data_IF_638792319891
#
_entry.id   IF_638792319891
#
_cell.length_a   1.000
_cell.length_b   1.000
_cell.length_c   1.000
_cell.angle_alpha   90.00
_cell.angle_beta   90.00
_cell.angle_gamma   90.00
#
_symmetry.space_group_name_H-M   'P 1'
#
loop_
_entity.id
_entity.type
_entity.pdbx_description
1 polymer ?
#
# COMPACT_ATOMS: atom_id res chain seq x y z
N UNK A 1 30.01 11.37 -56.23
CA UNK A 1 29.81 12.67 -55.43
C UNK A 1 29.05 12.55 -54.00
N UNK A 2 30.09 13.11 -53.52
CA UNK A 2 29.45 12.89 -51.82
C UNK A 2 29.78 13.87 -50.93
N UNK A 3 28.76 14.21 -50.39
CA UNK A 3 28.99 15.64 -49.46
C UNK A 3 29.82 15.13 -48.54
N UNK A 4 31.20 14.81 -48.79
CA UNK A 4 32.06 14.11 -47.29
C UNK A 4 32.93 15.38 -46.60
N UNK A 5 32.70 16.90 -46.93
CA UNK A 5 32.96 17.79 -46.33
C UNK A 5 31.74 18.25 -45.40
N UNK A 6 30.47 17.75 -45.68
CA UNK A 6 28.89 18.11 -44.60
C UNK A 6 29.27 17.62 -43.21
N UNK A 7 29.20 18.38 -42.46
CA UNK A 7 29.36 18.55 -41.22
C UNK A 7 27.68 18.29 -40.24
N UNK A 8 26.84 18.91 -40.92
CA UNK A 8 25.51 19.35 -40.07
C UNK A 8 24.93 19.16 -41.15
N UNK A 9 23.88 18.11 -41.09
CA UNK A 9 22.10 17.96 -41.99
C UNK A 9 20.96 18.41 -41.05
N UNK A 10 20.43 19.72 -41.63
CA UNK A 10 19.03 19.95 -40.53
C UNK A 10 18.30 20.07 -42.00
N UNK A 11 17.47 19.67 -41.86
CA UNK A 11 15.99 19.39 -42.63
C UNK A 11 14.79 19.13 -41.63
N UNK A 12 14.75 19.13 -40.63
CA UNK A 12 13.44 18.93 -39.77
C UNK A 12 12.23 19.86 -40.00
N UNK A 13 11.32 19.32 -39.80
CA UNK A 13 10.04 19.76 -40.21
C UNK A 13 9.59 20.65 -41.79
N UNK A 14 9.90 19.25 -42.61
CA UNK A 14 9.66 20.01 -43.66
C UNK A 14 8.54 18.34 -44.18
N UNK A 15 8.01 18.48 -45.64
CA UNK A 15 7.51 17.70 -46.09
C UNK A 15 8.31 16.30 -47.08
N UNK A 16 9.70 16.48 -46.72
CA UNK A 16 10.73 15.35 -47.86
C UNK A 16 10.06 14.22 -47.22
N UNK A 17 9.83 13.07 -48.40
CA UNK A 17 9.49 11.90 -48.52
C UNK A 17 10.64 11.02 -49.33
N UNK A 18 10.25 9.40 -49.13
CA UNK A 18 11.29 8.51 -49.54
C UNK A 18 11.91 8.28 -48.89
N UNK A 19 12.56 7.30 -49.17
CA UNK A 19 13.90 6.34 -48.40
C UNK A 19 15.31 7.14 -48.19
N UNK A 20 15.48 7.45 -46.67
CA UNK A 20 16.87 7.39 -46.30
C UNK A 20 17.99 6.93 -47.12
N UNK A 21 18.28 8.08 -47.72
CA UNK A 21 19.92 7.97 -48.55
C UNK A 21 20.01 6.98 -49.52
N UNK A 22 18.93 6.98 -50.60
CA UNK A 22 18.99 5.41 -51.33
C UNK A 22 19.96 5.82 -52.52
N UNK A 23 21.41 5.67 -52.12
CA UNK A 23 22.29 5.85 -53.09
C UNK A 23 23.97 6.22 -52.26
N UNK A 24 24.50 5.71 -53.55
CA UNK A 24 25.98 5.54 -52.88
C UNK A 24 26.44 7.16 -52.44
N UNK A 25 25.95 7.32 -50.70
CA UNK A 25 26.78 8.63 -50.23
C UNK A 25 28.10 7.93 -49.50
N UNK A 26 28.35 9.41 -49.40
CA UNK A 26 29.79 9.29 -48.60
C UNK A 26 29.79 10.70 -47.36
N UNK A 27 29.48 9.84 -46.07
CA UNK A 27 29.32 11.54 -45.38
C UNK A 27 30.03 10.83 -43.95
N UNK A 28 31.10 10.77 -44.38
CA UNK A 28 32.15 10.37 -42.72
C UNK A 28 32.44 11.75 -41.99
N UNK A 29 32.01 12.80 -42.26
CA UNK A 29 32.39 14.09 -41.35
C UNK A 29 31.43 13.99 -40.64
N UNK A 30 29.89 13.55 -41.23
CA UNK A 30 29.08 14.24 -40.64
C UNK A 30 28.69 13.84 -39.08
N UNK A 31 28.74 14.62 -38.26
CA UNK A 31 28.68 15.15 -36.72
C UNK A 31 27.02 15.24 -36.61
N UNK A 32 26.34 16.08 -37.14
CA UNK A 32 24.86 15.75 -36.79
C UNK A 32 23.59 15.82 -37.46
N UNK A 33 22.57 14.91 -37.33
CA UNK A 33 21.83 14.38 -38.73
C UNK A 33 20.31 14.83 -38.14
N UNK A 34 19.64 15.99 -38.61
CA UNK A 34 18.40 16.48 -38.15
C UNK A 34 17.36 16.18 -38.94
N UNK A 35 17.02 15.13 -38.82
CA UNK A 35 15.53 14.57 -40.24
C UNK A 35 14.42 14.10 -39.72
N UNK A 36 14.13 15.13 -38.28
CA UNK A 36 12.48 14.67 -37.65
C UNK A 36 11.44 15.64 -38.32
N UNK A 37 9.96 14.94 -38.30
CA UNK A 37 9.25 15.74 -38.62
C UNK A 37 9.04 15.64 -40.56
N UNK A 38 9.16 14.59 -40.97
CA UNK A 38 8.93 14.82 -42.03
C UNK A 38 8.35 13.27 -42.70
N UNK A 39 8.52 13.18 -44.01
CA UNK A 39 7.56 11.83 -44.52
C UNK A 39 8.42 10.88 -44.78
N UNK A 40 9.37 10.58 -44.41
CA UNK A 40 10.55 9.65 -44.92
C UNK A 40 9.89 8.33 -44.43
N UNK A 41 10.24 7.53 -45.33
CA UNK A 41 9.87 5.93 -44.76
C UNK A 41 10.93 4.77 -45.86
N UNK A 42 10.84 3.61 -44.93
CA UNK A 42 11.66 2.12 -45.37
C UNK A 42 12.34 2.18 -43.78
N UNK A 43 13.71 1.36 -44.46
CA UNK A 43 14.66 1.21 -42.99
C UNK A 43 15.56 2.09 -43.01
N UNK A 44 16.13 2.60 -41.38
CA UNK A 44 16.97 3.24 -41.19
C UNK A 44 18.53 1.92 -42.04
N UNK A 45 19.27 3.35 -43.15
CA UNK A 45 19.76 2.62 -43.85
C UNK A 45 21.35 2.10 -43.63
N UNK A 46 22.46 1.22 -43.94
CA UNK A 46 23.43 0.53 -43.34
C UNK A 46 24.44 2.08 -44.00
N UNK A 47 24.17 2.40 -44.73
CA UNK A 47 25.43 4.02 -45.22
C UNK A 47 25.68 4.68 -44.07
N UNK A 48 24.67 4.58 -42.96
CA UNK A 48 25.01 5.62 -41.58
C UNK A 48 26.24 5.08 -40.80
N UNK A 49 26.32 3.65 -41.00
CA UNK A 49 27.13 3.06 -40.02
C UNK A 49 28.67 3.47 -40.43
N UNK A 50 29.06 4.40 -41.61
CA UNK A 50 30.19 5.35 -42.33
C UNK A 50 30.19 5.96 -41.45
N UNK A 51 29.77 6.82 -40.72
CA UNK A 51 29.40 8.11 -40.08
C UNK A 51 29.69 7.98 -38.60
N UNK A 52 31.15 7.52 -38.44
CA UNK A 52 31.82 7.50 -37.39
C UNK A 52 31.85 8.90 -36.40
N UNK A 53 32.04 9.84 -36.74
CA UNK A 53 31.78 11.23 -36.29
C UNK A 53 30.83 11.59 -35.82
N UNK A 54 29.34 10.91 -36.20
CA UNK A 54 28.41 11.44 -35.86
C UNK A 54 27.84 11.49 -33.77
N UNK A 55 27.05 12.26 -33.94
CA UNK A 55 27.01 12.79 -32.48
C UNK A 55 25.75 12.59 -32.42
N UNK A 56 24.54 13.66 -33.24
CA UNK A 56 23.37 13.58 -32.91
C UNK A 56 22.62 12.91 -33.88
N UNK A 57 22.01 11.93 -33.57
CA UNK A 57 20.58 11.34 -34.83
C UNK A 57 19.52 11.82 -34.45
N UNK A 58 18.67 12.45 -35.26
CA UNK A 58 16.94 12.41 -35.24
C UNK A 58 16.59 12.39 -36.42
N UNK A 59 15.95 11.12 -36.42
CA UNK A 59 15.03 10.35 -37.06
C UNK A 59 13.46 10.74 -36.43
N UNK A 60 13.40 11.38 -35.23
CA UNK A 60 11.61 11.47 -35.01
C UNK A 60 10.60 11.80 -35.79
N UNK A 61 9.84 10.85 -35.76
CA UNK A 61 8.18 11.95 -36.39
C UNK A 61 8.60 11.80 -37.93
N UNK A 62 8.27 10.43 -38.42
CA UNK A 62 8.12 10.03 -39.44
C UNK A 62 7.77 8.56 -39.97
N UNK A 63 8.05 7.75 -40.50
CA UNK A 63 7.18 6.43 -41.24
C UNK A 63 8.14 5.54 -41.17
N UNK A 64 9.65 5.66 -40.53
CA UNK A 64 10.14 4.72 -40.56
C UNK A 64 10.06 3.58 -40.12
N UNK A 65 10.24 2.48 -40.13
CA UNK A 65 9.71 0.77 -40.08
C UNK A 65 11.10 -0.09 -40.17
N UNK A 66 10.60 -1.55 -39.32
CA UNK A 66 12.03 -2.39 -39.29
C UNK A 66 12.30 -1.89 -38.01
N UNK A 67 13.46 -2.86 -37.60
CA UNK A 67 14.22 -3.37 -36.51
C UNK A 67 15.00 -2.19 -36.27
N UNK A 68 15.85 -1.62 -35.17
CA UNK A 68 16.80 -0.47 -34.85
C UNK A 68 18.17 -1.80 -34.94
N UNK A 69 18.77 -1.42 -36.33
CA UNK A 69 20.29 -1.86 -36.55
C UNK A 69 21.43 -2.10 -35.79
N UNK A 70 21.68 -3.12 -35.23
CA UNK A 70 22.99 -3.52 -34.42
C UNK A 70 24.28 -2.69 -34.86
N UNK A 71 24.43 -2.58 -35.99
CA UNK A 71 25.52 -1.70 -36.34
C UNK A 71 25.71 -0.20 -35.76
N UNK A 72 24.63 0.59 -35.10
CA UNK A 72 24.98 1.53 -34.23
C UNK A 72 25.05 1.37 -32.81
N UNK A 73 25.45 0.01 -32.84
CA UNK A 73 26.52 0.18 -31.45
C UNK A 73 27.78 0.23 -31.73
N UNK A 74 28.09 0.22 -32.59
CA UNK A 74 29.75 0.44 -32.94
C UNK A 74 29.97 2.24 -33.41
N UNK A 75 28.97 3.19 -33.22
CA UNK A 75 29.40 4.53 -33.39
C UNK A 75 29.84 4.87 -32.57
N UNK A 76 30.57 4.89 -32.03
CA UNK A 76 31.65 5.59 -30.34
C UNK A 76 31.53 7.14 -30.13
N UNK A 77 30.67 7.90 -31.45
CA UNK A 77 30.88 8.93 -30.84
C UNK A 77 29.30 9.63 -30.46
N UNK A 78 28.23 8.62 -31.20
CA UNK A 78 26.78 8.98 -30.76
C UNK A 78 26.85 9.52 -29.47
N UNK A 79 25.92 10.24 -29.09
CA UNK A 79 25.44 10.59 -28.03
C UNK A 79 23.90 11.14 -27.42
N UNK A 80 23.29 11.63 -28.73
CA UNK A 80 22.07 11.78 -28.81
C UNK A 80 21.07 10.99 -30.41
N UNK A 81 20.40 10.16 -29.59
CA UNK A 81 19.84 9.23 -30.86
C UNK A 81 18.00 9.47 -30.46
N UNK A 82 17.26 9.89 -31.39
CA UNK A 82 15.79 10.02 -30.96
C UNK A 82 15.35 9.69 -32.69
N UNK A 83 14.77 8.23 -32.46
CA UNK A 83 13.28 7.77 -33.50
C UNK A 83 12.55 7.77 -32.57
N UNK A 84 12.02 8.62 -31.93
CA UNK A 84 10.60 8.05 -31.45
C UNK A 84 9.36 8.57 -32.89
N UNK A 85 8.53 8.66 -32.54
CA UNK A 85 7.09 8.44 -33.52
C UNK A 85 7.28 7.87 -34.81
N UNK A 86 7.62 6.59 -34.92
CA UNK A 86 8.02 6.13 -35.93
C UNK A 86 7.01 4.72 -35.88
N UNK A 87 7.75 3.63 -37.09
CA UNK A 87 6.99 2.22 -36.90
C UNK A 87 8.07 1.20 -36.92
N UNK A 88 9.16 1.38 -35.72
CA UNK A 88 10.30 0.35 -35.46
C UNK A 88 9.11 -0.74 -34.89
N UNK A 89 10.05 -1.63 -35.10
CA UNK A 89 9.66 -3.25 -34.33
C UNK A 89 10.65 -3.66 -33.86
N UNK A 90 10.41 -4.63 -33.13
CA UNK A 90 11.78 -5.99 -32.31
C UNK A 90 11.88 -5.35 -31.35
N UNK A 91 13.09 -6.27 -30.50
CA UNK A 91 13.49 -6.12 -29.22
C UNK A 91 14.22 -4.49 -29.33
N UNK A 92 14.81 -4.05 -27.86
CA UNK A 92 16.01 -2.83 -27.71
C UNK A 92 16.63 -3.39 -27.99
N UNK A 93 17.84 -3.36 -28.90
CA UNK A 93 18.98 -3.80 -29.00
C UNK A 93 19.81 -3.23 -27.21
N UNK A 94 20.28 -4.05 -26.84
CA UNK A 94 21.55 -4.21 -25.50
C UNK A 94 22.71 -3.44 -25.54
N UNK A 95 23.03 -3.29 -27.10
CA UNK A 95 24.07 -2.01 -27.24
C UNK A 95 24.04 -0.43 -26.61
N UNK A 96 22.52 -0.46 -26.50
CA UNK A 96 21.92 0.85 -26.23
C UNK A 96 22.21 1.07 -24.70
N UNK A 97 22.18 0.51 -23.89
CA UNK A 97 22.66 0.08 -22.59
C UNK A 97 23.93 0.26 -22.37
N UNK A 98 24.99 -0.20 -23.27
CA UNK A 98 26.38 -0.59 -23.19
C UNK A 98 27.20 0.32 -23.55
N UNK A 99 26.90 1.40 -24.72
CA UNK A 99 27.64 2.24 -24.94
C UNK A 99 27.65 2.99 -24.16
N UNK A 100 29.18 3.81 -23.86
CA UNK A 100 29.09 4.80 -22.50
C UNK A 100 28.96 6.35 -22.67
N UNK A 101 29.08 6.51 -24.22
CA UNK A 101 28.40 7.89 -24.85
C UNK A 101 27.05 8.30 -25.06
N UNK A 102 26.27 7.56 -25.06
CA UNK A 102 24.51 7.56 -25.23
C UNK A 102 24.48 8.39 -24.22
N UNK A 103 23.89 9.89 -24.52
CA UNK A 103 22.85 10.64 -23.07
C UNK A 103 21.58 10.72 -23.28
N UNK A 104 21.59 11.01 -24.17
CA UNK A 104 19.52 10.71 -24.74
C UNK A 104 19.63 9.54 -25.38
N UNK A 105 18.24 8.97 -25.20
CA UNK A 105 17.87 7.76 -26.20
C UNK A 105 16.58 7.71 -25.99
N UNK A 106 15.80 8.30 -27.04
CA UNK A 106 14.06 8.55 -27.66
C UNK A 106 13.85 7.43 -28.51
N UNK A 107 12.87 6.82 -27.78
CA UNK A 107 12.09 5.81 -28.66
C UNK A 107 10.97 5.66 -28.56
N UNK A 108 10.20 6.49 -27.95
CA UNK A 108 8.74 6.45 -27.91
C UNK A 108 7.75 6.55 -28.84
N UNK A 109 6.75 6.04 -28.66
CA UNK A 109 5.59 5.94 -29.58
C UNK A 109 6.44 5.16 -31.01
N UNK A 110 6.59 3.79 -30.83
CA UNK A 110 6.87 2.77 -31.83
C UNK A 110 5.77 1.62 -31.41
N UNK A 111 6.46 0.15 -32.40
CA UNK A 111 6.26 -0.83 -32.11
C UNK A 111 7.40 -1.91 -31.45
N UNK A 112 8.38 -1.24 -30.30
CA UNK A 112 9.02 -2.19 -29.92
C UNK A 112 8.52 -3.10 -28.71
N UNK A 113 9.35 -4.05 -28.73
CA UNK A 113 8.65 -5.09 -27.90
C UNK A 113 9.52 -6.18 -26.98
N UNK A 114 8.72 -6.90 -26.15
CA UNK A 114 10.00 -7.74 -25.42
C UNK A 114 10.61 -6.79 -24.18
N UNK A 115 11.32 -7.44 -23.50
CA UNK A 115 12.24 -7.08 -21.95
C UNK A 115 12.89 -5.80 -22.49
N UNK A 116 13.07 -4.94 -21.44
CA UNK A 116 14.32 -3.94 -21.27
C UNK A 116 15.70 -4.68 -20.87
N UNK A 117 16.80 -4.27 -21.73
CA UNK A 117 17.63 -5.26 -21.46
C UNK A 117 18.67 -4.77 -20.22
N UNK A 118 19.24 -5.21 -19.12
CA UNK A 118 19.86 -5.06 -18.13
C UNK A 118 21.26 -4.19 -18.32
N UNK A 119 21.42 -4.50 -19.38
CA UNK A 119 22.67 -3.27 -20.11
C UNK A 119 22.06 -1.96 -19.90
N UNK A 120 20.68 -1.65 -19.57
CA UNK A 120 20.46 0.11 -19.38
C UNK A 120 21.03 0.39 -18.09
N UNK A 121 21.35 -0.60 -16.85
CA UNK A 121 21.69 -0.24 -15.59
C UNK A 121 22.65 0.62 -15.28
N UNK A 122 23.46 0.90 -16.82
CA UNK A 122 25.01 1.63 -17.31
C UNK A 122 24.87 2.72 -17.66
N UNK A 123 23.67 3.49 -17.91
CA UNK A 123 23.11 4.59 -18.22
C UNK A 123 22.75 5.56 -17.28
N UNK A 124 23.12 6.78 -17.34
CA UNK A 124 23.20 8.01 -16.56
C UNK A 124 22.49 9.15 -16.99
N UNK A 125 21.57 9.05 -17.92
CA UNK A 125 21.11 9.63 -18.93
C UNK A 125 19.82 9.61 -19.16
N UNK A 126 19.20 10.51 -20.40
CA UNK A 126 18.17 10.52 -20.50
C UNK A 126 17.08 9.22 -21.38
N UNK A 127 15.94 8.83 -20.72
CA UNK A 127 16.12 7.31 -21.35
C UNK A 127 13.88 7.56 -21.86
N UNK A 128 13.66 7.47 -22.95
CA UNK A 128 12.01 7.45 -23.27
C UNK A 128 11.57 6.06 -23.87
N UNK A 129 11.44 4.94 -23.30
CA UNK A 129 10.57 3.97 -23.71
C UNK A 129 8.80 4.21 -24.17
N UNK A 130 8.46 5.32 -24.00
CA UNK A 130 7.02 5.42 -23.86
C UNK A 130 5.86 5.29 -25.11
N UNK A 131 5.13 5.02 -24.90
CA UNK A 131 4.04 4.21 -26.02
C UNK A 131 4.67 2.94 -26.80
N UNK A 132 5.12 2.10 -26.29
CA UNK A 132 5.75 1.43 -27.08
C UNK A 132 4.80 0.01 -26.94
N UNK A 133 5.44 -1.66 -26.90
CA UNK A 133 4.94 -3.31 -26.71
C UNK A 133 5.81 -3.76 -25.98
N UNK A 134 6.32 -2.78 -24.95
CA UNK A 134 6.99 -3.74 -23.91
C UNK A 134 6.62 -4.55 -22.98
N UNK A 135 7.31 -5.42 -22.83
CA UNK A 135 6.59 -6.55 -21.83
C UNK A 135 7.74 -7.13 -20.62
N UNK A 136 7.20 -7.88 -19.76
CA UNK A 136 8.55 -8.20 -18.71
C UNK A 136 8.88 -7.40 -17.67
N UNK A 137 9.58 -7.77 -16.39
CA UNK A 137 10.34 -7.00 -15.56
C UNK A 137 10.88 -5.98 -15.67
N UNK A 138 10.81 -4.82 -15.34
CA UNK A 138 12.12 -3.32 -14.84
C UNK A 138 13.16 -4.00 -14.54
N UNK A 139 14.61 -3.68 -15.41
CA UNK A 139 15.59 -4.48 -15.16
C UNK A 139 16.10 -3.58 -13.29
N UNK A 140 17.19 -4.41 -12.57
CA UNK A 140 17.00 -4.61 -11.62
C UNK A 140 17.74 -3.44 -10.70
N UNK A 141 18.53 -2.59 -11.22
CA UNK A 141 18.63 -0.99 -11.22
C UNK A 141 17.42 -0.09 -11.08
N UNK A 142 16.31 -0.41 -12.16
CA UNK A 142 14.91 0.64 -11.61
C UNK A 142 14.51 0.63 -10.66
N UNK A 143 14.91 -0.89 -10.16
CA UNK A 143 14.10 -1.01 -8.70
C UNK A 143 14.21 0.45 -7.87
N UNK A 144 13.42 0.48 -6.92
CA UNK A 144 13.57 1.70 -6.03
C UNK A 144 14.77 1.60 -4.99
N UNK A 145 16.09 2.69 -4.68
CA UNK A 145 17.39 2.63 -3.97
C UNK A 145 16.51 2.07 -2.29
N UNK A 146 15.84 1.48 -1.76
CA UNK A 146 15.68 1.08 -0.54
C UNK A 146 15.83 -0.96 -0.99
N UNK A 147 17.24 -1.42 -0.97
CA UNK A 147 17.91 -2.52 -1.13
C UNK A 147 19.33 -2.57 -1.99
N UNK A 148 20.15 -2.13 -0.96
CA UNK A 148 21.63 -1.96 -1.23
C UNK A 148 22.12 -3.17 0.42
N UNK A 149 21.59 -4.10 -0.09
CA UNK A 149 22.23 -5.00 1.13
C UNK A 149 21.74 -6.56 0.36
N UNK A 150 23.55 -7.17 -0.06
CA UNK A 150 23.43 -8.53 -0.85
C UNK A 150 23.57 -9.64 0.38
N UNK A 151 23.01 -9.72 0.98
CA UNK A 151 23.43 -11.29 1.48
C UNK A 151 22.04 -11.04 2.71
N UNK A 152 21.58 -12.20 2.57
CA UNK A 152 20.62 -12.81 3.10
C UNK A 152 19.10 -12.21 3.28
N UNK A 153 18.38 -11.97 2.47
CA UNK A 153 16.54 -11.94 2.45
C UNK A 153 15.90 -13.22 2.51
N UNK A 154 15.67 -13.60 3.60
CA UNK A 154 14.64 -14.66 4.12
C UNK A 154 13.14 -13.42 3.83
N UNK A 155 12.60 -13.87 2.62
CA UNK A 155 11.35 -13.12 1.89
C UNK A 155 10.46 -12.41 3.04
N UNK A 156 10.26 -11.55 3.66
CA UNK A 156 10.20 -11.11 4.95
C UNK A 156 8.60 -10.55 4.64
N UNK A 157 7.81 -12.43 5.02
CA UNK A 157 5.94 -12.07 5.00
C UNK A 157 5.71 -10.72 5.78
N UNK A 158 4.36 -10.98 5.77
CA UNK A 158 3.17 -10.28 6.88
C UNK A 158 3.58 -10.91 8.22
N UNK A 159 3.08 -12.14 8.24
CA UNK A 159 3.21 -12.95 9.47
C UNK A 159 4.61 -12.81 10.01
N UNK A 160 5.99 -12.77 9.12
CA UNK A 160 7.32 -12.16 9.69
C UNK A 160 7.12 -10.72 10.68
N UNK A 161 6.81 -9.82 9.93
CA UNK A 161 6.45 -8.48 10.75
C UNK A 161 5.51 -8.47 11.65
N UNK A 162 3.96 -9.24 11.02
CA UNK A 162 3.16 -9.46 12.36
C UNK A 162 3.63 -9.94 13.82
N UNK A 163 4.51 -10.71 13.80
CA UNK A 163 5.27 -11.69 14.73
C UNK A 163 6.23 -10.95 15.62
N UNK A 164 6.58 -9.87 14.96
CA UNK A 164 7.74 -8.62 15.83
C UNK A 164 6.76 -7.53 16.03
N UNK A 165 5.68 -7.29 15.54
CA UNK A 165 4.87 -6.44 16.06
C UNK A 165 4.35 -7.16 17.62
N UNK A 166 3.86 -8.18 17.51
CA UNK A 166 3.31 -8.99 18.39
C UNK A 166 4.48 -8.78 19.62
N UNK A 167 5.54 -9.20 19.20
CA UNK A 167 6.72 -9.36 20.68
C UNK A 167 6.65 -7.80 21.24
N UNK A 168 6.80 -6.26 19.86
CA UNK A 168 7.16 -5.60 20.77
C UNK A 168 5.80 -4.68 21.37
N UNK A 169 4.40 -5.21 20.98
CA UNK A 169 3.57 -4.71 21.87
C UNK A 169 3.50 -5.34 23.03
N UNK A 170 3.82 -7.14 22.98
CA UNK A 170 4.31 -7.54 24.52
C UNK A 170 4.65 -7.42 25.47
N UNK A 171 5.78 -6.59 24.98
CA UNK A 171 6.89 -6.05 25.67
C UNK A 171 6.46 -4.61 25.87
N UNK A 172 5.28 -3.85 25.78
CA UNK A 172 5.15 -2.42 26.25
C UNK A 172 5.15 -1.39 24.77
N UNK A 173 6.63 -1.55 23.63
CA UNK A 173 6.70 -0.89 22.90
C UNK A 173 5.63 -0.49 21.68
N UNK A 174 4.53 -0.30 22.09
CA UNK A 174 3.69 0.03 20.59
C UNK A 174 4.20 0.73 20.03
N UNK A 175 4.47 1.84 20.57
CA UNK A 175 5.17 2.89 19.32
C UNK A 175 5.98 2.46 18.11
N UNK A 176 6.78 1.86 18.82
CA UNK A 176 7.90 0.58 17.92
C UNK A 176 6.94 -0.19 16.91
N UNK A 177 5.92 -0.97 17.72
CA UNK A 177 4.91 -1.56 16.67
C UNK A 177 4.00 -0.83 15.38
N UNK A 178 3.61 0.13 15.75
CA UNK A 178 3.58 1.03 14.98
C UNK A 178 4.46 1.64 13.95
N UNK A 179 5.56 2.00 14.13
CA UNK A 179 7.03 2.24 13.66
C UNK A 179 6.97 1.08 12.54
N UNK A 180 6.73 0.15 12.66
CA UNK A 180 6.66 -1.09 11.92
C UNK A 180 5.94 -1.28 10.51
N UNK A 181 4.14 -1.41 11.00
CA UNK A 181 3.30 -0.89 10.30
C UNK A 181 4.01 0.34 9.06
N UNK A 182 4.19 1.07 9.74
CA UNK A 182 4.40 2.45 8.67
C UNK A 182 5.39 1.63 7.30
N UNK A 183 6.91 1.20 8.10
CA UNK A 183 8.02 0.62 6.96
C UNK A 183 6.79 -0.37 6.26
N UNK A 184 6.18 -1.40 7.01
CA UNK A 184 5.65 -2.57 5.94
C UNK A 184 4.63 -1.26 4.32
N UNK A 185 4.37 -0.27 4.94
CA UNK A 185 3.56 0.05 3.93
C UNK A 185 5.33 0.85 3.00
N UNK A 186 5.77 1.27 3.33
CA UNK A 186 6.82 1.81 2.97
C UNK A 186 7.65 0.56 2.07
N UNK A 187 7.29 -0.71 1.96
CA UNK A 187 8.07 -1.65 1.43
C UNK A 187 6.98 -2.45 0.94
N UNK A 188 5.98 -1.58 0.67
CA UNK A 188 4.43 -2.15 -0.26
C UNK A 188 4.13 -3.79 0.26
N UNK A 189 4.34 -4.14 1.45
CA UNK A 189 3.46 -5.16 2.20
C UNK A 189 2.42 -4.41 3.05
N UNK A 190 1.08 -4.77 2.49
CA UNK A 190 0.06 -4.73 2.86
C UNK A 190 -0.19 -5.26 4.58
N UNK A 191 -0.14 -4.67 5.63
CA UNK A 191 -0.37 -5.13 6.76
C UNK A 191 -1.97 -5.51 6.53
N UNK A 192 -2.37 -6.73 7.34
CA UNK A 192 -3.57 -7.04 7.42
C UNK A 192 -4.47 -6.75 8.97
N UNK A 193 -5.96 -6.98 9.05
CA UNK A 193 -6.04 -6.71 10.24
C UNK A 193 -5.83 -7.48 11.55
N UNK A 194 -4.86 -8.54 11.92
CA UNK A 194 -4.65 -9.37 12.73
C UNK A 194 -3.26 -8.44 13.00
N UNK A 195 -1.85 -7.63 12.03
CA UNK A 195 -1.47 -7.11 12.71
C UNK A 195 -1.62 -5.70 13.46
N UNK A 196 -2.89 -4.53 12.81
CA UNK A 196 -3.29 -3.83 13.56
C UNK A 196 -4.07 -3.94 14.63
N UNK A 197 -5.00 -5.28 14.85
CA UNK A 197 -5.47 -5.97 16.02
C UNK A 197 -4.40 -5.85 17.56
N UNK A 198 -3.18 -6.35 16.55
CA UNK A 198 -2.32 -6.38 18.28
C UNK A 198 -2.12 -5.38 18.45
N UNK A 199 -1.89 -4.02 17.78
CA UNK A 199 -1.37 -2.82 18.33
C UNK A 199 -2.50 -1.85 19.24
N UNK A 200 -3.92 -2.15 18.26
CA UNK A 200 -5.15 -1.61 18.94
C UNK A 200 -5.27 -2.09 20.33
N UNK A 201 -5.14 -3.54 20.70
CA UNK A 201 -5.09 -4.16 22.08
C UNK A 201 -4.38 -4.13 22.67
N UNK A 202 -3.07 -3.75 22.75
CA UNK A 202 -2.15 -3.08 23.68
C UNK A 202 -2.38 -1.73 23.59
N UNK A 203 -2.58 -0.81 22.94
CA UNK A 203 -2.95 0.26 23.16
C UNK A 203 -3.96 0.91 24.23
N UNK A 204 -5.26 -0.60 23.89
CA UNK A 204 -6.53 -0.29 24.59
C UNK A 204 -6.05 -0.65 25.95
N UNK A 205 -5.00 -1.63 26.29
CA UNK A 205 -4.79 -2.41 27.65
C UNK A 205 -3.86 -1.15 28.14
N UNK A 206 -3.18 -0.16 27.71
CA UNK A 206 -2.15 0.53 28.16
C UNK A 206 -3.07 1.88 28.23
N UNK A 207 -4.31 2.40 27.53
CA UNK A 207 -4.60 3.23 27.96
C UNK A 207 -3.76 4.75 26.96
N UNK A 208 -3.03 4.27 25.69
CA UNK A 208 -2.90 5.14 25.30
C UNK A 208 -3.55 5.25 23.93
N UNK A 209 -4.07 6.28 24.48
CA UNK A 209 -5.19 6.96 23.35
C UNK A 209 -4.77 7.82 21.91
N UNK A 210 -3.52 7.97 22.11
CA UNK A 210 -2.84 8.93 21.45
C UNK A 210 -2.31 7.93 19.93
N UNK A 211 -1.31 6.75 20.61
CA UNK A 211 -0.82 5.99 19.43
C UNK A 211 -2.02 5.34 19.46
N UNK A 212 -3.37 5.14 19.74
CA UNK A 212 -4.46 4.54 19.65
C UNK A 212 -5.20 5.42 18.29
N UNK A 213 -5.22 6.29 18.38
CA UNK A 213 -5.75 7.08 17.05
C UNK A 213 -4.74 7.19 16.07
N UNK A 214 -3.43 7.06 15.90
CA UNK A 214 -2.34 7.06 14.89
C UNK A 214 -2.81 5.85 14.25
N UNK A 215 -2.69 4.69 14.64
CA UNK A 215 -2.81 3.62 14.43
C UNK A 215 -4.19 2.95 13.47
N UNK A 216 -5.46 3.56 14.20
CA UNK A 216 -6.57 3.53 13.70
C UNK A 216 -6.67 4.46 12.28
N UNK A 217 -5.83 5.51 12.26
CA UNK A 217 -5.89 6.62 10.95
C UNK A 217 -4.81 5.50 9.72
N UNK A 218 -3.65 4.87 10.34
CA UNK A 218 -3.46 4.12 9.43
C UNK A 218 -4.11 3.12 8.45
N UNK A 219 -4.65 2.40 9.61
CA UNK A 219 -5.87 1.29 9.17
C UNK A 219 -6.47 1.95 8.33
N UNK A 220 -7.50 2.98 8.39
CA UNK A 220 -8.10 3.51 7.65
C UNK A 220 -7.42 4.18 6.17
N UNK A 221 -6.12 5.07 5.89
CA UNK A 221 -5.18 5.13 4.94
C UNK A 221 -4.78 3.64 4.17
N UNK A 222 -4.75 2.62 4.85
CA UNK A 222 -4.31 1.26 4.29
C UNK A 222 -5.53 0.33 3.53
N UNK A 223 -7.08 1.00 4.04
CA UNK A 223 -8.21 0.63 3.55
C UNK A 223 -8.36 -0.81 3.65
N UNK A 224 -8.21 -1.18 5.41
CA UNK A 224 -8.67 -1.86 6.29
C UNK A 224 -9.32 -2.15 6.87
N UNK A 225 -10.90 -2.72 6.68
CA UNK A 225 -12.24 -2.52 7.95
C UNK A 225 -12.03 -3.43 9.06
N UNK A 226 -12.49 -2.47 10.03
CA UNK A 226 -13.02 -3.09 11.25
C UNK A 226 -13.64 -4.73 11.32
N UNK A 227 -13.04 -5.66 11.99
CA UNK A 227 -13.87 -6.77 12.25
C UNK A 227 -14.38 -6.88 13.89
N UNK A 228 -14.64 -7.85 14.11
CA UNK A 228 -15.69 -7.75 15.04
C UNK A 228 -14.47 -8.24 16.23
N UNK A 229 -12.88 -8.45 16.14
CA UNK A 229 -11.81 -8.69 17.28
C UNK A 229 -11.95 -6.97 17.38
N UNK A 230 -11.57 -6.62 16.23
CA UNK A 230 -11.43 -5.06 16.28
C UNK A 230 -11.79 -4.10 17.11
N UNK A 231 -13.29 -4.04 17.09
CA UNK A 231 -14.63 -3.83 17.71
C UNK A 231 -14.35 -3.99 19.21
N UNK A 232 -13.83 -5.63 19.69
CA UNK A 232 -13.73 -6.07 21.19
C UNK A 232 -12.92 -5.29 21.83
N UNK A 233 -11.41 -4.98 21.36
CA UNK A 233 -10.32 -4.50 21.77
C UNK A 233 -10.83 -2.92 21.82
N UNK A 234 -10.96 -2.28 21.54
CA UNK A 234 -11.82 -1.13 21.27
C UNK A 234 -12.96 -0.49 22.23
N UNK A 235 -13.95 -1.51 22.08
CA UNK A 235 -15.32 -1.12 23.21
C UNK A 235 -14.45 -1.37 24.67
N UNK A 236 -13.24 -2.59 24.88
CA UNK A 236 -12.40 -2.96 25.85
C UNK A 236 -11.97 -1.68 26.45
N UNK A 237 -10.95 -1.42 25.76
CA UNK A 237 -10.22 -0.19 26.07
C UNK A 237 -11.02 1.11 26.66
N UNK A 238 -12.18 1.51 25.88
CA UNK A 238 -12.86 2.62 26.03
C UNK A 238 -13.46 2.53 27.24
N UNK A 239 -14.16 1.05 27.80
CA UNK A 239 -15.09 0.85 28.75
C UNK A 239 -13.97 0.76 30.26
N UNK A 240 -13.02 0.22 29.74
CA UNK A 240 -12.07 0.08 31.10
C UNK A 240 -11.38 1.28 31.39
N UNK A 241 -10.56 2.52 30.54
CA UNK A 241 -10.91 3.83 30.83
C UNK A 241 -12.32 5.06 31.30
N UNK A 242 -13.07 4.48 30.88
CA UNK A 242 -14.41 5.06 31.06
C UNK A 242 -14.77 6.03 30.48
N UNK A 243 -14.42 5.76 28.77
CA UNK A 243 -15.14 6.62 27.93
C UNK A 243 -16.43 5.69 27.32
N UNK A 244 -17.19 5.24 28.18
CA UNK A 244 -18.48 4.65 27.39
C UNK A 244 -19.15 5.01 26.81
N UNK A 245 -19.25 6.69 26.80
CA UNK A 245 -19.80 7.25 25.12
C UNK A 245 -19.22 6.56 23.83
N UNK A 246 -17.94 6.34 23.68
CA UNK A 246 -17.55 6.12 22.63
C UNK A 246 -17.36 4.96 22.19
N UNK A 247 -17.37 3.60 23.73
CA UNK A 247 -17.99 2.45 23.38
C UNK A 247 -18.92 2.10 22.98
N UNK A 248 -20.00 3.17 23.39
CA UNK A 248 -21.49 2.62 22.81
C UNK A 248 -21.46 3.50 21.34
N UNK A 249 -20.84 3.98 21.10
CA UNK A 249 -21.07 4.69 19.53
C UNK A 249 -20.54 3.49 18.82
N UNK A 250 -19.21 2.51 19.06
CA UNK A 250 -18.81 1.30 18.40
C UNK A 250 -19.72 0.37 18.19
N UNK A 251 -20.44 0.00 19.23
CA UNK A 251 -21.73 -0.97 19.73
C UNK A 251 -22.81 -0.30 18.21
N UNK A 252 -23.24 0.59 18.28
CA UNK A 252 -23.78 1.73 17.39
C UNK A 252 -23.42 0.73 16.04
N UNK A 253 -22.35 1.13 15.79
CA UNK A 253 -21.49 0.96 14.15
C UNK A 253 -21.60 -0.95 13.78
N UNK A 254 -21.31 -1.14 14.96
CA UNK A 254 -21.31 -2.51 14.33
C UNK A 254 -22.94 -3.31 13.88
N UNK A 255 -23.24 -2.83 14.79
CA UNK A 255 -24.80 -3.30 14.51
C UNK A 255 -25.05 -2.79 12.94
N UNK A 256 -25.02 -1.44 13.08
CA UNK A 256 -25.28 -1.01 11.22
C UNK A 256 -24.51 -1.66 10.41
N UNK A 257 -23.25 -2.35 10.59
CA UNK A 257 -22.11 -3.00 9.65
C UNK A 257 -22.51 -4.68 9.83
N UNK A 258 -23.79 -4.57 10.52
CA UNK A 258 -24.49 -6.08 10.30
C UNK A 258 -23.56 -6.97 11.35
N UNK A 259 -22.59 -6.37 12.07
CA UNK A 259 -21.80 -7.73 12.98
C UNK A 259 -22.50 -7.99 14.34
N UNK A 260 -22.07 -9.21 14.31
CA UNK A 260 -22.55 -9.82 15.87
C UNK A 260 -22.40 -9.32 16.77
N UNK A 261 -23.44 -8.39 17.67
CA UNK A 261 -22.76 -7.96 19.11
C UNK A 261 -22.99 -9.26 20.02
N UNK A 262 -22.38 -9.54 20.53
CA UNK A 262 -22.08 -11.41 21.87
C UNK A 262 -22.51 -10.53 23.02
N UNK A 263 -23.14 -11.42 23.83
CA UNK A 263 -23.59 -10.67 25.26
C UNK A 263 -22.41 -10.15 25.75
N UNK A 264 -21.06 -10.68 25.75
CA UNK A 264 -19.72 -10.45 26.34
C UNK A 264 -19.41 -8.55 26.31
N UNK A 265 -19.87 -8.11 24.64
CA UNK A 265 -19.29 -6.81 24.77
C UNK A 265 -20.49 -5.60 25.11
N UNK A 266 -21.98 -6.34 25.74
CA UNK A 266 -23.28 -5.75 26.47
C UNK A 266 -22.68 -5.63 27.88
N UNK A 267 -22.16 -6.96 28.27
CA UNK A 267 -21.82 -7.18 29.65
C UNK A 267 -20.32 -6.38 30.04
N UNK A 268 -19.22 -6.22 29.35
CA UNK A 268 -18.37 -5.10 29.53
C UNK A 268 -18.85 -3.63 29.77
N UNK A 269 -20.12 -3.00 28.71
CA UNK A 269 -20.72 -1.88 29.08
C UNK A 269 -21.35 -1.63 30.20
N UNK A 270 -22.31 -2.63 30.57
CA UNK A 270 -22.72 -2.44 31.57
C UNK A 270 -22.00 -2.75 32.73
N UNK A 271 -21.22 -3.51 33.01
CA UNK A 271 -19.96 -3.18 34.03
C UNK A 271 -19.27 -1.97 33.97
N UNK A 272 -19.01 -1.23 32.98
CA UNK A 272 -18.68 0.00 32.74
C UNK A 272 -19.34 1.00 33.54
N UNK A 273 -20.87 0.53 33.52
CA UNK A 273 -21.92 2.18 33.96
C UNK A 273 -21.83 1.88 35.32
N UNK A 274 -21.82 0.89 35.53
CA UNK A 274 -21.56 0.21 37.29
C UNK A 274 -20.73 0.80 37.91
N UNK A 275 -19.51 0.98 37.20
CA UNK A 275 -18.00 1.79 37.70
C UNK A 275 -17.89 3.21 38.11
N UNK A 276 -19.04 3.34 37.01
CA UNK A 276 -19.67 5.07 36.82
C UNK A 276 -20.98 5.62 38.06
N UNK A 277 -21.16 4.31 38.33
CA UNK A 277 -22.54 5.09 39.24
C UNK A 277 -23.74 5.32 38.26
N UNK A 278 -24.18 4.79 37.09
CA UNK A 278 -24.98 5.61 36.07
C UNK A 278 -25.95 4.41 36.15
N UNK A 279 -26.63 4.25 36.92
CA UNK A 279 -27.90 3.25 36.48
C UNK A 279 -28.71 3.53 35.56
N UNK A 280 -28.71 4.29 35.51
CA UNK A 280 -29.95 4.69 34.44
C UNK A 280 -29.49 4.55 32.56
N UNK A 281 -28.13 4.68 32.81
CA UNK A 281 -27.36 3.74 31.32
C UNK A 281 -27.66 2.44 31.42
N UNK A 282 -27.46 2.04 32.50
CA UNK A 282 -27.34 0.03 32.82
C UNK A 282 -28.60 -0.32 32.18
N UNK A 283 -29.92 0.18 32.46
CA UNK A 283 -31.27 0.12 32.50
C UNK A 283 -31.02 0.05 30.61
N UNK A 284 -30.95 0.95 29.94
CA UNK A 284 -31.05 1.27 28.85
C UNK A 284 -30.70 0.17 27.95
N UNK A 285 -29.32 0.10 28.44
CA UNK A 285 -28.41 -1.19 27.62
C UNK A 285 -28.96 -2.57 27.82
N UNK A 286 -29.53 -2.84 29.30
CA UNK A 286 -30.34 -4.07 29.23
C UNK A 286 -31.25 -4.28 28.44
N UNK A 287 -32.47 -3.31 28.16
CA UNK A 287 -33.15 -3.21 27.53
C UNK A 287 -32.87 -3.26 26.01
N UNK A 288 -31.91 -2.63 25.66
CA UNK A 288 -31.26 -2.80 24.56
C UNK A 288 -30.86 -4.26 24.08
N UNK A 289 -30.42 -4.64 24.81
CA UNK A 289 -29.57 -6.29 24.86
C UNK A 289 -30.76 -7.02 24.32
N UNK A 290 -31.98 -7.37 24.98
CA UNK A 290 -33.44 -7.89 25.15
C UNK A 290 -33.86 -7.50 23.95
N UNK A 291 -34.02 -6.30 23.33
CA UNK A 291 -34.54 -5.99 22.11
C UNK A 291 -33.92 -6.22 20.73
N UNK A 292 -32.48 -6.35 20.91
CA UNK A 292 -31.97 -6.30 19.52
C UNK A 292 -31.97 -8.02 19.83
N UNK A 293 -32.38 -9.21 20.58
CA UNK A 293 -32.62 -10.51 21.08
C UNK A 293 -31.20 -11.29 21.21
N UNK A 294 -30.60 -10.82 21.56
CA UNK A 294 -29.32 -10.83 22.64
C UNK A 294 -29.45 -11.13 24.14
N UNK A 295 -29.53 -12.58 24.50
CA UNK A 295 -29.44 -13.03 25.63
C UNK A 295 -28.90 -12.75 27.16
N UNK A 296 -29.61 -12.14 27.83
CA UNK A 296 -28.66 -12.34 28.56
C UNK A 296 -28.24 -13.51 29.64
N UNK A 297 -27.14 -13.16 30.29
CA UNK A 297 -26.42 -14.70 30.93
C UNK A 297 -25.87 -14.25 32.42
N UNK A 298 -25.64 -15.24 33.04
CA UNK A 298 -25.32 -15.12 34.69
C UNK A 298 -24.82 -13.71 34.89
N UNK A 299 -23.71 -13.02 34.33
CA UNK A 299 -22.65 -12.27 34.52
C UNK A 299 -23.44 -10.94 34.03
N UNK A 300 -24.54 -10.97 33.41
CA UNK A 300 -25.63 -9.62 33.09
C UNK A 300 -25.97 -9.05 34.44
N UNK A 301 -26.52 -10.13 34.90
CA UNK A 301 -27.88 -10.54 36.26
C UNK A 301 -26.74 -9.87 36.90
N UNK A 302 -25.20 -10.66 37.36
CA UNK A 302 -24.78 -9.92 38.41
C UNK A 302 -23.78 -9.10 38.23
N UNK A 303 -23.28 -8.01 37.32
CA UNK A 303 -23.27 -7.12 36.91
C UNK A 303 -24.66 -5.75 37.50
N UNK A 304 -25.76 -6.28 36.86
CA UNK A 304 -26.68 -5.65 37.68
C UNK A 304 -26.66 -5.58 39.09
N UNK A 305 -27.12 -6.43 39.84
CA UNK A 305 -27.39 -7.08 41.15
C UNK A 305 -26.32 -6.18 42.12
N UNK A 306 -24.76 -6.18 41.63
CA UNK A 306 -23.80 -5.30 42.36
C UNK A 306 -23.74 -4.32 41.86
N UNK A 307 -23.93 -3.75 40.49
CA UNK A 307 -24.25 -2.07 40.62
C UNK A 307 -25.46 -1.34 41.12
N UNK A 308 -26.43 -1.99 41.52
CA UNK A 308 -27.61 -1.35 42.46
C UNK A 308 -27.20 -1.78 44.06
N UNK A 309 -26.79 -2.86 44.44
CA UNK A 309 -26.48 -3.42 45.52
C UNK A 309 -25.46 -2.07 45.96
N UNK A 310 -24.27 -1.65 45.19
CA UNK A 310 -23.34 -0.57 45.37
C UNK A 310 -24.38 1.05 45.34
N UNK A 311 -25.22 1.17 44.66
CA UNK A 311 -26.01 2.47 44.86
C UNK A 311 -26.84 2.34 46.13
N UNK A 312 -27.43 1.55 46.44
CA UNK A 312 -28.58 0.98 48.02
C UNK A 312 -29.33 0.75 47.46
N UNK A 313 -29.87 0.77 46.59
CA UNK A 313 -31.02 0.50 46.32
C UNK A 313 -31.23 -1.43 46.09
N UNK A 314 -31.32 -2.04 47.41
CA UNK A 314 -31.54 -3.36 47.36
C UNK A 314 -32.80 -3.87 46.82
N UNK A 315 -33.96 -3.07 47.46
CA UNK A 315 -35.22 -3.30 46.21
C UNK A 315 -34.87 -4.21 44.62
N UNK A 316 -34.32 -3.04 43.73
CA UNK A 316 -33.88 -3.82 42.94
C UNK A 316 -32.18 -4.41 42.72
N UNK A 317 -31.96 -4.43 43.25
CA UNK A 317 -31.00 -6.10 43.33
C UNK A 317 -31.61 -7.05 43.83
N UNK A 318 -32.17 -7.01 44.82
CA UNK A 318 -33.29 -8.13 44.67
C UNK A 318 -34.17 -9.13 44.33
N UNK A 319 -34.90 -8.00 42.92
CA UNK A 319 -35.90 -8.18 41.92
C UNK A 319 -35.07 -8.72 41.15
N UNK A 320 -33.85 -8.10 40.46
CA UNK A 320 -32.77 -9.28 39.71
C UNK A 320 -32.47 -10.67 40.38
N UNK A 321 -32.30 -10.69 41.05
CA UNK A 321 -31.80 -11.84 41.91
C UNK A 321 -32.49 -12.77 41.59
N UNK A 322 -34.37 -12.58 41.76
CA UNK A 322 -35.00 -13.34 41.82
C UNK A 322 -35.49 -13.94 40.22
N UNK A 323 -35.13 -12.86 39.38
CA UNK A 323 -35.25 -13.05 37.38
C UNK A 323 -34.32 -14.01 37.38
N UNK A 324 -33.34 -13.94 37.48
CA UNK A 324 -31.92 -14.50 37.60
C UNK A 324 -32.38 -16.47 37.87
N UNK A 325 -32.90 -16.53 39.41
CA UNK A 325 -33.18 -17.89 39.17
C UNK A 325 -34.21 -18.15 38.76
N UNK A 326 -35.61 -17.37 38.33
CA UNK A 326 -36.40 -17.98 37.34
C UNK A 326 -35.64 -18.12 36.42
N UNK A 327 -34.66 -17.65 35.74
CA UNK A 327 -34.37 -18.03 34.11
C UNK A 327 -33.12 -19.65 34.36
N UNK A 328 -33.47 -20.04 36.13
CA UNK A 328 -32.67 -20.77 35.92
C UNK A 328 -30.91 -20.78 36.33
N UNK A 329 -30.27 -20.08 36.50
CA UNK A 329 -29.07 -19.35 36.83
C UNK A 329 -28.93 -19.95 38.75
N UNK A 330 -27.62 -20.55 39.42
CA UNK A 330 -27.56 -20.21 40.34
C UNK A 330 -26.92 -19.52 40.65
N UNK A 331 -27.02 -18.72 42.24
CA UNK A 331 -26.47 -17.71 42.92
C UNK A 331 -25.11 -18.79 43.35
N UNK A 332 -23.79 -17.85 43.19
CA UNK A 332 -22.68 -18.40 43.66
C UNK A 332 -22.47 -17.54 45.19
N UNK A 333 -21.34 -18.49 46.11
CA UNK A 333 -21.13 -17.81 47.48
C UNK A 333 -20.61 -16.32 47.22
N UNK A 334 -20.39 -15.76 46.32
CA UNK A 334 -20.24 -14.29 46.18
C UNK A 334 -21.12 -13.53 46.23
N UNK A 335 -21.62 -14.12 45.39
CA UNK A 335 -23.17 -13.20 45.64
C UNK A 335 -24.12 -13.16 47.02
N UNK A 336 -23.87 -14.07 47.67
CA UNK A 336 -24.45 -14.51 48.47
C UNK A 336 -23.84 -13.68 50.00
N UNK A 337 -22.41 -13.84 50.00
CA UNK A 337 -21.50 -12.77 50.41
C UNK A 337 -21.72 -11.23 50.41
N UNK A 338 -22.10 -10.72 49.63
CA UNK A 338 -22.62 -9.30 48.98
C UNK A 338 -23.71 -9.09 49.18
N UNK A 339 -24.55 -9.87 49.04
CA UNK A 339 -26.25 -9.25 49.78
C UNK A 339 -25.96 -8.98 51.33
N UNK A 340 -25.58 -10.49 51.67
CA UNK A 340 -25.72 -10.48 53.50
C UNK A 340 -24.96 -9.28 53.87
N UNK A 341 -23.44 -8.84 53.67
CA UNK A 341 -22.73 -7.77 54.05
C UNK A 341 -23.48 -6.40 53.74
N UNK A 342 -24.49 -6.62 52.81
CA UNK A 342 -25.15 -4.91 52.59
C UNK A 342 -26.37 -4.82 52.77
N UNK A 343 -26.83 -5.72 53.55
CA UNK A 343 -28.01 -6.08 54.33
C UNK A 343 -28.00 -6.10 55.99
N UNK A 344 -26.64 -5.68 56.17
CA UNK A 344 -26.21 -5.77 58.22
C UNK A 344 -26.07 -4.23 58.26
#
# INVERSE_FOLDING_TARGET
>A
MGCSSLGLLALSNNTLQGKLFSGGFNLTNLNELQLDGNNFSGRIPNVLSNCSALHTLDLSNNHIFGTIPSWMGNMSSLSTLDLSKNHLFGRIPQWMGSTSNLEQIAVADNHLEGPIPEEFCKLNHVLDLSVNNISGSLPSCFKPLGCVWYKACVDISVYSLTAVVDGLCKNGDVKKGREIVEEMANRWIKANVITYNIIIDACAKSWDFEELDLVLGLMEKAGVEFNVETFKFLIDGYTSYGKINEAGRLIGEMHDKGLEVDTYLYNLMINGYCKLGSIENVLLLFDRMSNRGVKPNADTYWSLINGYSKVGEMEMAMKYVNEMQKKGFELDKVMYDMLIDRFC
#
